data_IF_183512924427
#
_entry.id   IF_183512924427
#
_cell.length_a   1.000
_cell.length_b   1.000
_cell.length_c   1.000
_cell.angle_alpha   90.00
_cell.angle_beta   90.00
_cell.angle_gamma   90.00
#
_symmetry.space_group_name_H-M   'P 1'
#
loop_
_entity.id
_entity.type
_entity.pdbx_description
1 polymer ?
#
# COMPACT_ATOMS: atom_id res chain seq x y z
N UNK A 1 -32.61 -9.86 -11.77
CA UNK A 1 -32.08 -10.30 -11.16
C UNK A 1 -30.93 -9.95 -10.22
N UNK A 2 -31.06 -9.53 -8.95
CA UNK A 2 -29.96 -8.79 -7.88
C UNK A 2 -30.47 -9.65 -6.68
N UNK A 3 -31.26 -10.06 -6.87
CA UNK A 3 -31.36 -10.94 -5.51
C UNK A 3 -31.08 -12.58 -5.34
N UNK A 4 -30.81 -13.27 -6.14
CA UNK A 4 -30.23 -14.53 -6.07
C UNK A 4 -29.00 -14.46 -5.55
N UNK A 5 -27.91 -12.90 -6.04
CA UNK A 5 -26.91 -13.10 -5.23
C UNK A 5 -26.87 -12.94 -3.36
N UNK A 6 -27.79 -12.26 -3.08
CA UNK A 6 -28.00 -11.85 -1.95
C UNK A 6 -28.30 -12.84 -1.01
N UNK A 7 -28.91 -14.06 -1.56
CA UNK A 7 -29.45 -15.80 -0.89
C UNK A 7 -28.24 -16.14 -0.77
N UNK A 8 -27.82 -16.22 -2.05
CA UNK A 8 -26.21 -17.37 -1.63
C UNK A 8 -25.45 -16.54 -0.56
N UNK A 9 -25.27 -15.33 -0.98
CA UNK A 9 -24.01 -14.83 0.40
C UNK A 9 -24.63 -15.06 1.56
N UNK A 10 -25.56 -14.95 2.08
CA UNK A 10 -26.31 -15.17 3.45
C UNK A 10 -26.23 -16.66 3.93
N UNK A 11 -26.24 -17.48 3.01
CA UNK A 11 -26.51 -19.16 2.81
C UNK A 11 -25.31 -19.22 3.23
N UNK A 12 -23.87 -18.52 2.84
CA UNK A 12 -22.72 -18.88 3.61
C UNK A 12 -22.35 -19.07 4.65
N UNK A 13 -22.94 -18.35 5.71
CA UNK A 13 -22.55 -18.01 7.18
C UNK A 13 -22.14 -17.38 7.57
N UNK A 14 -21.95 -16.08 6.91
CA UNK A 14 -21.27 -14.46 6.97
C UNK A 14 -22.27 -13.89 7.43
N UNK A 15 -23.05 -14.15 8.66
CA UNK A 15 -23.53 -13.22 9.81
C UNK A 15 -22.92 -12.83 11.02
N UNK A 16 -21.17 -13.28 10.66
CA UNK A 16 -20.72 -12.09 11.11
C UNK A 16 -20.19 -11.23 10.69
N UNK A 17 -21.00 -10.10 11.29
CA UNK A 17 -20.85 -8.53 11.45
C UNK A 17 -19.11 -8.49 11.47
N UNK A 18 -18.85 -7.50 10.63
CA UNK A 18 -17.39 -7.06 11.00
C UNK A 18 -16.72 -6.65 12.53
N UNK A 19 -17.76 -6.43 13.58
CA UNK A 19 -17.55 -6.30 14.27
C UNK A 19 -17.63 -7.82 15.79
N UNK A 20 -18.39 -8.70 15.26
CA UNK A 20 -17.96 -10.38 15.74
C UNK A 20 -17.02 -10.70 15.09
N UNK A 21 -16.03 -10.59 13.82
CA UNK A 21 -14.91 -11.12 14.14
C UNK A 21 -13.87 -10.19 14.55
N UNK A 22 -13.97 -9.31 15.09
CA UNK A 22 -13.08 -8.05 15.76
C UNK A 22 -13.32 -8.72 17.03
N UNK A 23 -14.33 -8.93 18.20
CA UNK A 23 -15.07 -9.41 19.21
C UNK A 23 -14.16 -11.50 19.12
N UNK A 24 -14.24 -11.79 18.01
CA UNK A 24 -13.58 -12.80 18.26
C UNK A 24 -12.14 -13.23 18.18
N UNK A 25 -11.53 -12.17 17.85
CA UNK A 25 -10.12 -11.70 17.41
C UNK A 25 -9.51 -11.19 18.76
N UNK A 26 -10.47 -10.51 19.40
CA UNK A 26 -10.09 -9.97 21.14
C UNK A 26 -9.84 -10.48 21.64
N UNK A 27 -11.05 -11.47 22.02
CA UNK A 27 -11.51 -12.60 22.91
C UNK A 27 -10.15 -14.22 22.27
N UNK A 28 -9.69 -13.97 21.64
CA UNK A 28 -8.33 -15.30 21.32
C UNK A 28 -7.32 -14.48 21.43
N UNK A 29 -6.94 -13.21 21.61
CA UNK A 29 -5.76 -12.27 22.08
C UNK A 29 -5.61 -12.15 23.50
N UNK A 30 -6.79 -11.99 24.17
CA UNK A 30 -6.81 -12.29 25.88
C UNK A 30 -6.84 -13.56 26.45
N UNK A 31 -7.16 -14.33 25.08
CA UNK A 31 -6.89 -15.76 26.01
C UNK A 31 -5.70 -15.80 25.85
N UNK A 32 -5.10 -15.67 24.84
CA UNK A 32 -4.13 -16.25 25.17
C UNK A 32 -2.46 -15.09 25.68
N UNK A 33 -3.11 -14.06 26.10
CA UNK A 33 -2.39 -13.31 27.15
C UNK A 33 -2.68 -14.00 28.65
N UNK A 34 -3.36 -14.08 28.52
CA UNK A 34 -3.63 -15.34 30.11
C UNK A 34 -2.95 -16.33 30.18
N UNK A 35 -3.11 -17.60 29.11
CA UNK A 35 -1.93 -18.54 28.95
C UNK A 35 -0.59 -17.90 29.30
N UNK A 36 0.24 -16.90 28.47
CA UNK A 36 1.29 -16.74 28.61
C UNK A 36 1.87 -16.07 29.77
N UNK A 37 0.45 -15.50 30.50
CA UNK A 37 1.43 -14.76 31.86
C UNK A 37 0.93 -15.89 33.04
N UNK A 38 0.27 -16.98 32.67
CA UNK A 38 0.14 -18.25 33.47
C UNK A 38 1.34 -18.81 33.48
N UNK A 39 2.09 -19.30 32.19
CA UNK A 39 3.48 -19.86 31.82
C UNK A 39 4.31 -19.14 32.12
N UNK A 40 4.56 -17.67 32.26
CA UNK A 40 5.38 -17.09 32.75
C UNK A 40 5.73 -17.14 34.18
N UNK A 41 4.30 -17.26 34.66
CA UNK A 41 4.43 -17.42 36.16
C UNK A 41 4.58 -18.83 36.76
N UNK A 42 4.99 -19.70 36.05
CA UNK A 42 5.19 -21.11 36.15
C UNK A 42 6.63 -20.82 35.45
N UNK A 43 7.72 -19.97 35.29
CA UNK A 43 8.65 -19.73 35.39
C UNK A 43 9.38 -21.05 34.05
N UNK A 44 8.55 -21.39 33.24
CA UNK A 44 8.90 -22.15 32.11
C UNK A 44 9.77 -21.51 30.65
N UNK A 45 10.59 -20.77 31.29
CA UNK A 45 11.14 -20.67 30.57
C UNK A 45 10.81 -20.71 28.72
N UNK A 46 11.56 -21.78 28.26
CA UNK A 46 12.08 -22.45 27.17
C UNK A 46 10.41 -21.94 26.01
N UNK A 47 9.45 -22.40 26.71
CA UNK A 47 8.06 -22.67 26.14
C UNK A 47 7.23 -21.10 25.74
N UNK A 48 7.89 -19.89 26.68
CA UNK A 48 7.42 -18.62 27.16
C UNK A 48 7.65 -18.01 25.48
N UNK A 49 9.14 -18.19 25.32
CA UNK A 49 9.89 -17.17 24.35
C UNK A 49 9.19 -17.41 22.80
N UNK A 50 8.43 -18.55 22.31
CA UNK A 50 7.67 -18.72 21.39
C UNK A 50 6.66 -17.84 20.92
N UNK A 51 6.12 -18.40 22.27
CA UNK A 51 4.67 -17.72 22.91
C UNK A 51 4.75 -15.90 22.77
N UNK A 52 5.84 -15.48 22.88
CA UNK A 52 5.52 -14.08 23.21
C UNK A 52 5.90 -13.51 21.45
N UNK A 53 7.04 -14.49 21.13
CA UNK A 53 6.89 -14.11 19.42
C UNK A 53 5.39 -13.86 18.70
N UNK A 54 4.69 -15.07 18.89
CA UNK A 54 3.22 -14.98 18.54
C UNK A 54 2.20 -13.84 19.20
N UNK A 55 2.40 -13.56 20.22
CA UNK A 55 1.67 -12.40 20.97
C UNK A 55 1.92 -10.58 20.33
N UNK A 56 3.37 -11.20 20.46
CA UNK A 56 3.81 -9.43 19.40
C UNK A 56 3.89 -9.97 17.70
N UNK A 57 3.27 -10.99 17.28
CA UNK A 57 2.60 -10.53 15.73
C UNK A 57 1.32 -10.03 15.24
N UNK A 58 0.50 -10.59 16.67
CA UNK A 58 -1.06 -10.57 16.23
C UNK A 58 -1.22 -9.27 15.89
N UNK A 59 -0.28 -7.75 17.20
CA UNK A 59 -0.89 -6.58 16.66
C UNK A 59 -0.11 -6.02 14.96
N UNK A 60 1.10 -6.99 14.65
CA UNK A 60 1.41 -6.41 13.57
C UNK A 60 -0.12 -6.91 11.84
N UNK A 61 0.03 -7.81 12.27
CA UNK A 61 -1.30 -8.68 11.41
C UNK A 61 -2.09 -7.33 11.79
N UNK A 62 -2.82 -7.05 12.61
CA UNK A 62 -4.01 -5.57 12.93
C UNK A 62 -3.78 -4.50 12.08
N UNK A 63 -1.86 -4.31 12.16
CA UNK A 63 -1.86 -2.62 11.75
C UNK A 63 -1.78 -3.21 10.03
N UNK A 64 -1.37 -4.64 9.68
CA UNK A 64 -1.06 -4.88 7.80
C UNK A 64 -3.11 -4.72 7.37
N UNK A 65 -3.88 -5.24 8.35
CA UNK A 65 -5.18 -5.17 7.89
C UNK A 65 -5.80 -3.80 7.24
N UNK A 66 -5.27 -2.88 8.62
CA UNK A 66 -6.28 -1.58 9.03
C UNK A 66 -5.32 -1.18 7.42
N UNK A 67 -3.84 -0.92 7.46
CA UNK A 67 -2.84 -0.21 6.38
C UNK A 67 -3.78 -1.07 5.04
N UNK A 68 -4.30 -2.55 4.42
CA UNK A 68 -4.64 -2.67 3.25
C UNK A 68 -5.91 -1.99 3.35
N UNK A 69 -6.92 -2.11 3.74
CA UNK A 69 -8.34 -1.29 3.60
C UNK A 69 -7.62 0.35 3.72
N UNK A 70 -7.01 1.00 4.61
CA UNK A 70 -6.74 2.26 4.20
C UNK A 70 -6.41 2.90 3.39
N UNK A 71 -4.92 2.15 2.76
CA UNK A 71 -4.19 2.14 1.36
C UNK A 71 -4.92 1.89 0.03
N UNK A 72 -5.70 0.88 0.18
CA UNK A 72 -6.88 1.10 -1.07
C UNK A 72 -7.66 1.81 -1.16
N UNK A 73 -7.91 2.89 -0.04
CA UNK A 73 -8.92 3.73 -0.07
C UNK A 73 -8.07 5.17 -1.07
N UNK A 74 -7.15 4.78 -0.45
CA UNK A 74 -6.24 5.92 -0.60
C UNK A 74 -6.03 5.63 -2.27
N UNK A 75 -5.32 4.29 -3.20
CA UNK A 75 -5.28 4.17 -3.98
C UNK A 75 -6.35 4.26 -4.73
N UNK A 76 -7.71 4.59 -4.72
CA UNK A 76 -9.03 4.38 -5.50
C UNK A 76 -9.19 6.25 -5.24
N UNK A 77 -9.03 6.93 -4.14
CA UNK A 77 -8.73 8.27 -4.25
C UNK A 77 -7.88 8.63 -5.16
N UNK A 78 -6.67 8.48 -4.98
CA UNK A 78 -5.65 9.06 -6.05
C UNK A 78 -5.67 8.38 -7.47
N UNK A 79 -6.65 7.02 -7.88
CA UNK A 79 -6.82 6.64 -9.07
C UNK A 79 -8.07 7.98 -9.55
N UNK A 80 -9.07 8.45 -9.04
CA UNK A 80 -10.05 9.57 -9.03
C UNK A 80 -9.83 10.52 -9.71
N UNK A 81 -8.93 11.12 -8.55
CA UNK A 81 -8.31 12.77 -8.49
C UNK A 81 -7.14 12.78 -9.64
N UNK A 82 -6.50 12.02 -9.88
CA UNK A 82 -5.44 12.06 -11.15
C UNK A 82 -6.33 11.63 -12.86
N UNK A 83 -7.31 10.86 -12.82
CA UNK A 83 -8.21 10.65 -13.71
C UNK A 83 -9.16 12.11 -13.88
N UNK A 84 -9.42 12.47 -12.95
CA UNK A 84 -10.22 13.80 -13.33
C UNK A 84 -9.67 14.87 -13.43
N UNK A 85 -8.30 15.07 -13.29
CA UNK A 85 -7.18 16.18 -13.41
C UNK A 85 -6.92 16.20 -14.74
N UNK A 86 -6.59 14.33 -15.01
CA UNK A 86 -6.41 14.86 -16.79
C UNK A 86 -7.33 14.93 -17.24
N UNK A 87 -8.25 13.87 -17.16
CA UNK A 87 -9.78 14.59 -18.20
C UNK A 87 -9.76 16.04 -18.21
N UNK A 88 -9.92 16.67 -17.28
CA UNK A 88 -10.15 18.19 -16.91
C UNK A 88 -9.30 18.81 -17.87
N UNK A 89 -8.23 18.80 -18.14
CA UNK A 89 -6.73 18.88 -18.84
C UNK A 89 -7.02 18.64 -20.68
N UNK A 90 -7.81 17.67 -20.63
CA UNK A 90 -8.18 17.40 -21.99
C UNK A 90 -7.51 16.07 -22.81
N UNK A 91 -6.85 15.44 -21.57
CA UNK A 91 -6.04 14.50 -22.34
C UNK A 91 -6.63 13.18 -22.09
N UNK A 92 -6.94 12.46 -23.50
CA UNK A 92 -7.62 11.22 -24.07
C UNK A 92 -6.85 10.18 -23.29
N UNK A 93 -6.19 10.19 -22.87
CA UNK A 93 -5.14 9.11 -21.51
C UNK A 93 -5.82 9.12 -20.18
N UNK A 94 -6.34 10.30 -19.75
CA UNK A 94 -6.83 10.18 -18.57
C UNK A 94 -6.90 9.26 -17.73
N UNK A 95 -7.65 8.04 -18.60
CA UNK A 95 -8.48 7.00 -17.70
C UNK A 95 -7.20 5.86 -17.48
N UNK A 96 -6.04 5.56 -18.52
CA UNK A 96 -4.90 5.28 -18.37
C UNK A 96 -4.31 5.52 -17.34
N UNK A 97 -3.56 7.02 -17.28
CA UNK A 97 -3.17 7.63 -16.23
C UNK A 97 -3.55 7.12 -14.87
N UNK A 98 -4.99 7.83 -14.63
CA UNK A 98 -5.48 7.16 -13.66
C UNK A 98 -5.06 5.66 -12.62
N UNK A 99 -5.57 4.71 -14.09
CA UNK A 99 -5.26 3.14 -13.51
C UNK A 99 -3.73 2.90 -13.09
N UNK A 100 -2.95 3.63 -13.88
CA UNK A 100 -1.48 3.66 -13.32
C UNK A 100 -0.89 4.13 -12.51
N UNK A 101 -1.71 5.07 -11.31
CA UNK A 101 -1.74 5.73 -10.14
C UNK A 101 -2.31 4.80 -9.38
N UNK A 102 -3.40 4.39 -9.78
CA UNK A 102 -4.02 2.86 -8.67
C UNK A 102 -2.93 1.76 -8.97
N UNK A 103 -2.51 1.46 -9.74
CA UNK A 103 -1.85 0.03 -9.56
C UNK A 103 -0.27 0.36 -9.01
N UNK A 104 0.17 1.80 -9.12
CA UNK A 104 1.45 2.26 -8.79
C UNK A 104 1.23 2.53 -7.23
N UNK A 105 0.39 3.20 -6.31
CA UNK A 105 0.03 3.06 -5.38
C UNK A 105 -0.64 1.78 -4.58
N UNK A 106 -1.26 0.98 -5.37
CA UNK A 106 -1.32 -0.54 -4.62
C UNK A 106 0.07 -1.01 -4.47
N UNK A 107 0.79 -1.24 -5.26
CA UNK A 107 2.24 -1.58 -4.85
C UNK A 107 2.68 -1.67 -4.01
N UNK A 108 2.95 -0.04 -3.54
CA UNK A 108 3.54 0.63 -2.53
C UNK A 108 2.54 0.22 -1.14
N UNK A 109 1.63 -0.13 -1.47
CA UNK A 109 0.80 -0.60 -0.03
C UNK A 109 1.18 -2.01 0.33
N UNK A 110 1.26 -2.65 -0.66
CA UNK A 110 1.51 -4.21 -0.80
C UNK A 110 2.87 -4.25 0.31
N UNK A 111 4.00 -3.33 -0.74
CA UNK A 111 5.14 -3.42 -0.35
C UNK A 111 5.46 -2.94 1.50
N UNK A 112 4.56 -1.66 1.97
CA UNK A 112 4.55 -1.77 3.32
C UNK A 112 3.99 -2.58 3.88
N UNK A 113 2.93 -3.20 3.70
CA UNK A 113 2.36 -4.54 4.48
C UNK A 113 3.33 -5.80 5.05
N UNK A 114 4.41 -6.08 3.81
CA UNK A 114 5.42 -6.77 4.05
C UNK A 114 6.54 -6.03 5.22
N UNK A 115 6.62 -5.22 4.82
CA UNK A 115 8.08 -4.51 6.29
C UNK A 115 6.81 -4.48 7.65
N UNK A 116 5.55 -4.03 7.46
CA UNK A 116 4.89 -4.27 8.81
C UNK A 116 4.94 -5.58 9.36
N UNK A 117 4.50 -6.47 8.59
CA UNK A 117 4.69 -7.65 8.69
C UNK A 117 6.17 -8.27 9.16
N UNK A 118 7.16 -7.90 9.01
CA UNK A 118 8.61 -7.67 9.14
C UNK A 118 9.41 -9.27 8.70
N UNK A 119 8.25 -9.49 7.17
CA UNK A 119 8.89 -10.82 6.57
C UNK A 119 9.41 -10.56 5.95
N UNK A 120 11.09 -10.64 6.08
CA UNK A 120 12.04 -10.48 5.14
C UNK A 120 12.17 -8.81 4.23
N UNK A 121 11.74 -7.77 5.68
CA UNK A 121 11.54 -6.61 5.67
C UNK A 121 12.41 -5.64 4.84
N UNK A 122 14.03 -6.07 5.23
CA UNK A 122 15.05 -5.90 4.80
C UNK A 122 15.35 -6.07 2.91
N UNK A 123 14.89 -7.43 3.13
CA UNK A 123 15.41 -7.63 1.29
C UNK A 123 14.11 -6.73 0.58
N UNK A 124 12.70 -6.86 1.07
CA UNK A 124 11.79 -6.19 0.30
C UNK A 124 11.56 -4.65 0.23
N UNK A 125 12.42 -4.01 0.99
CA UNK A 125 12.60 -2.59 0.74
C UNK A 125 14.17 -2.32 -0.39
N UNK A 126 15.15 -3.37 0.06
CA UNK A 126 16.37 -2.99 -1.05
C UNK A 126 15.81 -3.25 -2.68
N UNK A 127 14.65 -4.75 -2.74
CA UNK A 127 14.19 -4.48 -3.80
C UNK A 127 13.62 -3.63 -4.26
N UNK A 128 12.65 -3.28 -3.09
CA UNK A 128 11.86 -1.76 -4.16
C UNK A 128 12.72 -0.69 -4.29
N UNK A 129 13.80 -0.17 -3.70
CA UNK A 129 14.44 0.95 -3.88
C UNK A 129 15.33 0.30 -4.87
N UNK A 130 15.53 -0.69 -5.48
CA UNK A 130 16.46 -0.93 -6.61
C UNK A 130 15.78 -0.87 -7.90
N UNK A 131 14.30 -1.21 -7.84
CA UNK A 131 13.24 -1.37 -9.03
C UNK A 131 12.46 0.05 -8.86
N UNK A 132 12.52 0.89 -8.31
CA UNK A 132 11.28 1.81 -8.14
C UNK A 132 12.63 3.03 -8.69
N UNK A 133 13.82 2.69 -8.06
CA UNK A 133 15.29 3.96 -8.82
C UNK A 133 15.69 3.04 -10.09
N UNK A 134 15.50 2.31 -10.01
CA UNK A 134 15.70 1.89 -11.95
C UNK A 134 14.15 2.83 -12.85
N UNK A 135 13.19 2.29 -12.46
CA UNK A 135 11.87 3.47 -12.90
C UNK A 135 12.36 4.24 -12.96
N UNK A 136 12.66 5.30 -12.06
CA UNK A 136 13.00 6.35 -12.03
C UNK A 136 13.84 6.99 -12.20
N UNK A 137 14.83 6.41 -12.49
CA UNK A 137 15.96 6.13 -13.15
C UNK A 137 15.75 6.34 -15.19
N UNK A 138 14.98 4.97 -15.66
CA UNK A 138 15.18 5.08 -16.47
C UNK A 138 13.78 6.41 -17.44
N UNK A 139 13.60 6.92 -16.90
CA UNK A 139 12.21 7.89 -16.82
C UNK A 139 13.03 9.35 -16.83
N UNK A 140 13.85 9.16 -15.91
CA UNK A 140 14.61 10.55 -16.03
C UNK A 140 15.69 10.81 -17.19
N UNK A 141 16.24 9.73 -17.66
CA UNK A 141 17.12 9.66 -18.65
C UNK A 141 16.05 9.72 -19.54
N UNK A 142 15.15 9.06 -20.07
CA UNK A 142 14.18 9.25 -20.86
C UNK A 142 13.63 11.05 -21.46
N UNK A 143 13.06 11.46 -20.67
CA UNK A 143 12.64 12.68 -20.70
C UNK A 143 14.33 13.42 -20.75
N UNK A 144 15.11 13.84 -19.57
CA UNK A 144 16.29 14.35 -19.89
C UNK A 144 16.77 14.41 -21.51
N UNK A 145 16.77 12.98 -22.18
CA UNK A 145 17.62 13.10 -22.97
C UNK A 145 16.89 13.74 -24.00
N UNK A 146 15.36 13.04 -24.06
CA UNK A 146 14.34 13.69 -25.05
C UNK A 146 14.11 14.81 -25.28
N UNK A 147 13.76 15.49 -23.90
CA UNK A 147 13.24 16.80 -23.95
C UNK A 147 14.60 17.96 -24.23
N UNK A 148 15.89 17.62 -24.73
CA UNK A 148 17.22 18.25 -24.57
C UNK A 148 17.14 19.77 -25.33
N UNK A 149 16.29 18.77 -27.23
CA UNK A 149 16.11 20.07 -28.33
C UNK A 149 15.35 21.09 -27.54
N UNK A 150 14.02 20.55 -26.87
CA UNK A 150 12.78 21.31 -26.36
C UNK A 150 13.76 22.77 -25.37
N UNK A 151 14.28 21.90 -24.29
CA UNK A 151 14.99 22.66 -23.30
C UNK A 151 15.92 23.88 -24.19
N UNK A 152 17.05 23.29 -25.23
CA UNK A 152 17.97 24.52 -25.84
C UNK A 152 17.19 25.40 -26.26
N UNK A 153 15.92 25.13 -27.38
CA UNK A 153 15.12 26.15 -27.85
C UNK A 153 14.68 26.94 -26.99
N UNK A 154 14.25 26.64 -25.91
CA UNK A 154 13.64 27.76 -24.65
C UNK A 154 14.90 28.96 -24.56
N UNK A 155 16.28 28.13 -24.04
CA UNK A 155 17.13 28.78 -23.14
C UNK A 155 17.41 29.89 -24.44
N UNK A 156 17.96 29.31 -25.69
CA UNK A 156 17.94 30.41 -26.63
C UNK A 156 17.11 31.55 -26.78
N UNK A 157 16.09 31.73 -26.97
CA UNK A 157 15.36 32.45 -26.87
C UNK A 157 14.96 33.04 -25.62
N UNK A 158 15.23 32.54 -24.69
CA UNK A 158 15.18 33.71 -23.29
C UNK A 158 16.65 34.32 -22.66
N UNK A 159 17.91 34.03 -23.58
CA UNK A 159 18.92 34.41 -23.94
C UNK A 159 19.10 35.49 -25.48
N UNK A 160 18.28 35.60 -25.77
CA UNK A 160 18.07 36.68 -26.87
C UNK A 160 17.09 37.87 -26.80
N UNK A 161 15.76 37.32 -25.89
CA UNK A 161 15.03 38.26 -25.19
C UNK A 161 16.36 39.03 -23.73
N UNK A 162 16.71 38.53 -23.47
CA UNK A 162 17.61 39.57 -22.36
C UNK A 162 18.94 40.04 -23.11
N UNK A 163 19.05 39.77 -24.13
CA UNK A 163 20.24 40.62 -25.23
C UNK A 163 19.54 41.91 -25.97
N UNK A 164 18.05 41.46 -26.16
CA UNK A 164 17.35 43.30 -26.37
C UNK A 164 16.66 44.10 -25.88
N UNK A 165 17.21 43.38 -24.45
CA UNK A 165 16.59 44.54 -23.40
C UNK A 165 18.46 45.46 -22.84
#
# INVERSE_FOLDING_TARGET
ERAGIKQILEKGGIKQSTSDIIGLLAFWYLFLIAIVTTLETLNLSGATDTLHTIYLYIPKIVAALVTLILGLYFANFLETVTRTSCANAGLDAAASIGRAAYIGTTIFVVAGIFEILDIASEIVIWAFILVFGAVCLSLALAFGLGGRDVAGRYLEKWLEQKKNE
#
